data_IF_026138506145
#
_entry.id   IF_026138506145
#
_cell.length_a   1.000
_cell.length_b   1.000
_cell.length_c   1.000
_cell.angle_alpha   90.00
_cell.angle_beta   90.00
_cell.angle_gamma   90.00
#
_symmetry.space_group_name_H-M   'P 1'
#
loop_
_entity.id
_entity.type
_entity.pdbx_description
1 polymer ?
#
# COMPACT_ATOMS: atom_id res chain seq x y z
N UNK A 1 24.13 -12.14 39.47
CA UNK A 1 24.38 -10.84 38.37
C UNK A 1 24.29 -11.54 37.46
N UNK A 2 23.47 -11.40 36.15
CA UNK A 2 24.25 -11.96 35.27
C UNK A 2 23.01 -11.07 34.31
N UNK A 3 24.15 -10.57 33.60
CA UNK A 3 23.77 -9.56 32.74
C UNK A 3 22.76 -10.47 31.21
N UNK A 4 22.15 -9.73 30.61
CA UNK A 4 21.24 -10.12 29.72
C UNK A 4 22.03 -10.87 28.52
N UNK A 5 21.70 -11.69 27.62
CA UNK A 5 22.78 -12.05 26.28
C UNK A 5 22.63 -11.18 25.30
N UNK A 6 24.02 -10.83 24.78
CA UNK A 6 24.36 -10.02 23.86
C UNK A 6 24.12 -11.21 22.79
N UNK A 7 23.34 -11.18 21.93
CA UNK A 7 22.72 -11.48 20.77
C UNK A 7 23.49 -11.16 20.19
N UNK A 8 24.80 -11.73 18.95
CA UNK A 8 25.40 -10.65 17.61
C UNK A 8 24.34 -10.89 16.26
N UNK A 9 24.46 -9.39 16.15
CA UNK A 9 23.51 -9.27 14.72
C UNK A 9 24.83 -9.56 13.27
N UNK A 10 24.62 -10.61 13.20
CA UNK A 10 25.28 -10.88 11.93
C UNK A 10 24.59 -10.84 10.70
N UNK A 11 24.86 -9.53 9.79
CA UNK A 11 23.72 -9.02 8.84
C UNK A 11 25.17 -9.44 7.72
N UNK A 12 24.03 -10.31 6.99
CA UNK A 12 24.76 -11.27 6.16
C UNK A 12 23.74 -11.32 4.82
N UNK A 13 23.85 -10.69 3.85
CA UNK A 13 23.20 -11.24 2.26
C UNK A 13 21.91 -10.30 2.41
N UNK A 14 21.57 -9.97 0.99
CA UNK A 14 20.50 -9.39 0.26
C UNK A 14 19.59 -11.17 0.19
N UNK A 15 18.45 -12.03 0.89
CA UNK A 15 17.60 -12.42 0.33
C UNK A 15 16.97 -12.76 1.87
N UNK A 16 16.78 -11.62 2.81
CA UNK A 16 15.65 -11.76 3.78
C UNK A 16 14.31 -11.18 3.98
N UNK A 17 13.46 -12.25 3.33
CA UNK A 17 12.39 -12.02 3.71
C UNK A 17 11.98 -12.17 5.38
N UNK A 18 11.60 -10.95 5.75
CA UNK A 18 11.88 -11.37 7.33
C UNK A 18 10.33 -12.29 7.98
N UNK A 19 10.63 -13.72 7.95
CA UNK A 19 9.50 -14.43 8.01
C UNK A 19 9.58 -13.79 9.62
N UNK A 20 8.45 -14.11 10.49
CA UNK A 20 8.23 -13.13 11.54
C UNK A 20 8.65 -14.76 12.61
N UNK A 21 9.79 -14.26 13.49
CA UNK A 21 9.54 -15.72 14.31
C UNK A 21 8.31 -15.59 15.07
N UNK A 22 8.29 -17.24 15.14
CA UNK A 22 7.45 -17.99 15.85
C UNK A 22 8.15 -18.20 17.05
N UNK A 23 7.25 -18.21 18.58
CA UNK A 23 7.89 -18.69 19.26
C UNK A 23 7.52 -20.08 19.24
N UNK A 24 8.19 -20.59 20.08
CA UNK A 24 8.01 -22.22 20.51
C UNK A 24 6.64 -23.40 20.45
N UNK A 25 5.20 -22.22 20.35
CA UNK A 25 4.29 -22.39 20.76
C UNK A 25 3.42 -21.98 18.85
N UNK A 26 4.36 -21.96 18.19
CA UNK A 26 3.68 -20.85 17.00
C UNK A 26 3.42 -19.50 16.77
N UNK A 27 3.25 -18.98 17.52
CA UNK A 27 2.53 -17.42 17.76
C UNK A 27 4.05 -16.70 17.34
N UNK A 28 3.46 -15.97 16.58
CA UNK A 28 4.22 -14.77 15.81
C UNK A 28 4.97 -13.65 16.87
N UNK A 29 6.24 -13.66 17.41
CA UNK A 29 6.71 -12.77 18.12
C UNK A 29 6.59 -11.26 17.50
N UNK A 30 6.44 -10.16 18.25
CA UNK A 30 6.13 -8.76 17.77
C UNK A 30 7.71 -8.61 17.43
N UNK A 31 7.65 -7.80 16.72
CA UNK A 31 8.99 -7.60 16.08
C UNK A 31 8.96 -6.30 16.76
N UNK A 32 10.57 -5.86 17.00
CA UNK A 32 11.36 -4.80 17.81
C UNK A 32 10.97 -3.82 17.39
N UNK A 33 10.28 -2.95 18.19
CA UNK A 33 9.47 -1.28 18.07
C UNK A 33 10.72 -0.99 17.88
N UNK A 34 10.33 -0.12 16.61
CA UNK A 34 11.65 0.81 15.60
C UNK A 34 11.80 -0.02 14.44
N UNK A 35 11.79 -0.94 13.74
CA UNK A 35 12.07 -1.63 12.54
C UNK A 35 11.23 -1.23 11.56
N UNK A 36 11.33 -0.31 10.29
CA UNK A 36 10.37 -0.11 9.69
C UNK A 36 10.32 -1.53 9.01
N UNK A 37 9.28 -1.56 8.54
CA UNK A 37 8.44 -3.11 7.97
C UNK A 37 9.15 -2.48 6.57
N UNK A 38 9.45 -3.38 4.75
CA UNK A 38 9.85 -3.71 3.88
C UNK A 38 8.86 -3.36 3.09
N UNK A 39 8.72 -2.89 2.24
CA UNK A 39 7.52 -2.30 1.34
C UNK A 39 7.66 -3.76 0.69
N UNK A 40 7.76 -5.09 0.69
CA UNK A 40 7.39 -6.22 0.05
C UNK A 40 6.55 -7.35 1.33
N UNK A 41 7.31 -6.56 2.23
CA UNK A 41 6.62 -7.24 3.60
C UNK A 41 4.59 -6.39 3.62
N UNK A 42 5.12 -5.06 3.26
CA UNK A 42 3.63 -4.23 3.25
C UNK A 42 2.61 -4.93 1.96
N UNK A 43 3.18 -4.83 1.09
CA UNK A 43 2.19 -5.69 -0.06
C UNK A 43 2.07 -7.08 0.44
N UNK A 44 3.04 -7.86 1.26
CA UNK A 44 2.39 -9.63 1.20
C UNK A 44 0.92 -9.01 2.55
N UNK A 45 1.03 -8.31 3.37
CA UNK A 45 0.03 -7.87 3.68
C UNK A 45 -1.19 -7.40 3.33
N UNK A 46 -1.02 -6.48 2.20
CA UNK A 46 -2.07 -5.81 1.71
C UNK A 46 -3.00 -7.05 0.71
N UNK A 47 -1.69 -8.56 0.41
CA UNK A 47 -2.82 -9.72 -0.84
C UNK A 47 -3.12 -10.41 0.17
N UNK A 48 -2.39 -10.75 1.52
CA UNK A 48 -3.39 -11.41 2.42
C UNK A 48 -5.14 -10.55 2.34
N UNK A 49 -5.12 -9.51 2.95
CA UNK A 49 -6.07 -8.88 3.15
C UNK A 49 -7.02 -9.06 1.73
N UNK A 50 -6.63 -8.95 0.65
CA UNK A 50 -7.32 -9.14 -0.42
C UNK A 50 -7.92 -10.40 -0.69
N UNK A 51 -6.70 -11.23 -0.04
CA UNK A 51 -7.37 -13.10 0.11
C UNK A 51 -8.46 -13.25 1.12
N UNK A 52 -8.51 -12.76 1.70
CA UNK A 52 -9.07 -13.15 3.50
C UNK A 52 -10.68 -12.12 3.51
N UNK A 53 -10.32 -11.27 2.49
CA UNK A 53 -11.81 -10.52 1.90
C UNK A 53 -12.72 -11.25 1.00
N UNK A 54 -12.17 -12.31 0.24
CA UNK A 54 -11.89 -13.55 -1.18
C UNK A 54 -12.48 -12.41 -2.58
N UNK A 55 -11.06 -11.64 -2.46
CA UNK A 55 -11.28 -10.75 -3.93
C UNK A 55 -10.58 -11.49 -4.41
N UNK A 56 -11.48 -11.65 -6.43
CA UNK A 56 -10.60 -11.99 -7.12
C UNK A 56 -9.20 -11.31 -7.29
N UNK A 57 -8.32 -12.58 -7.90
CA UNK A 57 -6.83 -11.92 -8.22
C UNK A 57 -6.41 -11.23 -7.15
N UNK A 58 -6.79 -11.55 -5.75
CA UNK A 58 -5.48 -11.27 -4.52
C UNK A 58 -4.78 -10.93 -4.56
N UNK A 59 -3.86 -11.67 -5.42
CA UNK A 59 -2.64 -12.12 -5.70
C UNK A 59 -1.88 -10.37 -6.57
N UNK A 60 -3.01 -9.96 -7.24
CA UNK A 60 -2.71 -8.48 -8.11
C UNK A 60 -2.99 -7.31 -6.95
N UNK A 61 -3.10 -7.58 -6.13
CA UNK A 61 -3.38 -6.38 -4.98
C UNK A 61 -1.58 -5.78 -4.50
N UNK A 62 -1.41 -4.59 -4.84
CA UNK A 62 -0.09 -3.70 -4.26
C UNK A 62 -1.03 -2.83 -3.25
N UNK A 63 0.35 -2.16 -2.30
CA UNK A 63 -0.20 -0.86 -1.98
C UNK A 63 -0.30 0.84 -2.87
N UNK A 64 1.12 0.42 -3.99
CA UNK A 64 1.09 1.34 -4.95
C UNK A 64 -0.35 1.26 -5.82
N UNK A 65 -1.08 -0.04 -6.19
CA UNK A 65 -2.66 0.18 -6.63
C UNK A 65 -3.76 0.46 -5.62
N UNK A 66 -3.84 0.66 -4.54
CA UNK A 66 -4.73 1.36 -3.61
C UNK A 66 -4.56 2.55 -3.72
N UNK A 67 -3.07 3.31 -3.84
CA UNK A 67 -2.90 4.65 -3.65
C UNK A 67 -3.60 5.08 -5.37
N UNK A 68 -3.69 4.69 -6.46
CA UNK A 68 -3.95 4.77 -7.12
C UNK A 68 -5.64 4.62 -7.64
N UNK A 69 -6.14 3.54 -6.28
CA UNK A 69 -7.54 3.46 -6.10
C UNK A 69 -8.44 4.51 -5.41
N UNK A 70 -7.97 5.15 -4.24
CA UNK A 70 -8.17 6.05 -3.75
C UNK A 70 -7.98 7.46 -4.07
N UNK A 71 -7.00 7.20 -4.82
CA UNK A 71 -6.68 8.55 -5.70
C UNK A 71 -8.23 9.36 -6.95
N UNK A 72 -8.25 8.05 -7.34
CA UNK A 72 -9.17 7.62 -8.35
C UNK A 72 -10.94 8.06 -7.55
N UNK A 73 -11.26 7.18 -6.92
CA UNK A 73 -12.57 7.06 -5.84
C UNK A 73 -12.47 8.70 -5.40
N UNK A 74 -11.30 9.04 -5.11
CA UNK A 74 -11.56 10.62 -4.57
C UNK A 74 -11.94 11.65 -5.65
N UNK A 75 -11.37 11.27 -6.67
CA UNK A 75 -11.80 11.92 -7.89
C UNK A 75 -13.19 11.84 -8.42
N UNK A 76 -13.56 10.46 -8.21
CA UNK A 76 -15.00 10.43 -8.71
C UNK A 76 -16.10 11.30 -7.82
N UNK A 77 -15.48 10.81 -6.60
CA UNK A 77 -16.53 11.58 -5.64
C UNK A 77 -16.21 13.27 -5.60
N UNK A 78 -15.76 13.85 -6.23
CA UNK A 78 -15.76 15.49 -6.73
C UNK A 78 -14.72 16.53 -5.84
N UNK A 79 -13.70 15.23 -5.13
CA UNK A 79 -12.69 16.23 -4.39
C UNK A 79 -11.87 17.31 -5.49
N UNK A 80 -11.59 18.07 -4.94
CA UNK A 80 -10.61 19.35 -5.27
C UNK A 80 -8.87 18.54 -5.45
N UNK A 81 -8.45 18.90 -7.15
CA UNK A 81 -7.06 18.20 -6.93
C UNK A 81 -6.20 18.70 -5.86
N UNK A 82 -6.17 19.65 -5.12
CA UNK A 82 -5.51 20.62 -3.76
C UNK A 82 -5.17 19.35 -3.39
N UNK A 83 -6.93 19.17 -2.42
CA UNK A 83 -7.32 18.48 -1.96
C UNK A 83 -6.87 16.76 -1.55
N UNK A 84 -6.71 16.22 -3.14
CA UNK A 84 -6.10 14.72 -3.38
C UNK A 84 -4.43 15.08 -3.18
N UNK A 85 -3.84 15.71 -3.64
CA UNK A 85 -2.47 16.09 -3.73
C UNK A 85 -2.14 16.34 -2.49
N UNK A 86 -2.75 17.17 -1.29
CA UNK A 86 -1.92 17.16 -0.23
C UNK A 86 -2.44 15.81 0.78
N UNK A 87 -3.68 15.15 0.56
CA UNK A 87 -3.70 13.67 1.16
C UNK A 87 -3.09 13.22 1.01
N UNK A 88 -2.35 12.63 -0.50
CA UNK A 88 -1.43 11.76 -1.07
C UNK A 88 -0.31 12.27 -1.21
N UNK A 89 0.11 13.42 -0.35
CA UNK A 89 1.46 13.78 -0.14
C UNK A 89 2.00 14.34 -1.69
N UNK A 90 1.64 14.00 -2.58
CA UNK A 90 2.10 14.97 -4.22
C UNK A 90 1.66 16.56 -3.86
N UNK A 91 3.13 17.10 -4.54
CA UNK A 91 2.99 18.46 -4.89
C UNK A 91 1.94 18.62 -5.98
N UNK A 92 1.28 19.75 -5.79
CA UNK A 92 0.45 20.28 -6.45
C UNK A 92 0.78 20.80 -8.19
N UNK A 93 2.06 20.66 -7.70
CA UNK A 93 2.64 21.59 -9.27
C UNK A 93 3.02 19.95 -9.92
N UNK A 94 3.10 18.56 -9.98
CA UNK A 94 3.37 17.57 -10.09
C UNK A 94 2.55 16.91 -10.96
N UNK A 95 2.85 17.04 -12.44
CA UNK A 95 1.84 15.81 -13.16
C UNK A 95 1.52 14.03 -12.70
N UNK A 96 2.53 13.97 -11.51
CA UNK A 96 2.37 12.58 -11.65
C UNK A 96 1.19 12.24 -10.71
N UNK A 97 0.46 13.18 -10.22
CA UNK A 97 -1.25 12.83 -9.40
C UNK A 97 -2.18 12.07 -10.44
N UNK A 98 -2.37 13.30 -11.74
CA UNK A 98 -3.17 12.81 -12.99
C UNK A 98 -2.52 11.06 -13.12
N UNK A 99 -1.85 10.39 -13.83
CA UNK A 99 -1.59 8.99 -13.18
C UNK A 99 -2.40 8.18 -12.38
N UNK A 100 -2.57 8.66 -11.18
CA UNK A 100 -2.86 7.77 -10.11
C UNK A 100 -4.39 8.04 -10.76
N UNK A 101 -5.12 9.04 -11.05
CA UNK A 101 -6.55 9.16 -11.53
C UNK A 101 -6.55 8.23 -12.52
N UNK A 102 -7.39 6.97 -12.42
CA UNK A 102 -7.68 6.45 -13.74
C UNK A 102 -9.30 6.60 -13.99
N UNK A 103 -9.40 6.17 -15.22
CA UNK A 103 -10.75 6.51 -15.67
C UNK A 103 -10.95 4.98 -15.68
N UNK A 104 -11.98 4.86 -14.91
CA UNK A 104 -13.14 3.56 -14.35
C UNK A 104 -13.99 3.27 -15.77
N UNK A 105 -14.66 4.47 -15.86
CA UNK A 105 -15.60 3.69 -17.22
C UNK A 105 -15.22 4.62 -17.90
N UNK A 106 -15.19 4.75 -19.36
CA UNK A 106 -15.28 5.47 -20.37
C UNK A 106 -16.22 6.03 -21.24
N UNK A 107 -17.42 5.32 -20.57
CA UNK A 107 -19.34 6.06 -21.33
C UNK A 107 -19.82 6.30 -20.39
N UNK A 108 -19.62 5.58 -19.05
CA UNK A 108 -20.34 6.52 -17.60
C UNK A 108 -19.98 7.92 -17.25
N UNK A 109 -18.40 7.71 -17.20
CA UNK A 109 -17.59 9.32 -16.81
C UNK A 109 -17.04 9.57 -17.86
N UNK A 110 -17.70 9.86 -19.09
CA UNK A 110 -17.46 10.41 -20.51
C UNK A 110 -17.27 12.24 -20.23
N UNK A 111 -16.73 13.13 -19.93
CA UNK A 111 -16.58 14.51 -19.83
C UNK A 111 -17.74 15.11 -21.25
N UNK A 112 -17.57 14.33 -22.03
CA UNK A 112 -18.12 14.89 -23.69
C UNK A 112 -19.65 14.73 -23.36
N UNK A 113 -20.25 13.58 -22.45
CA UNK A 113 -21.35 13.76 -22.58
C UNK A 113 -22.51 14.68 -22.09
N UNK A 114 -21.87 15.23 -20.98
CA UNK A 114 -22.50 16.72 -20.72
C UNK A 114 -22.34 18.29 -21.79
N UNK A 115 -21.60 17.90 -22.42
CA UNK A 115 -21.17 19.14 -23.72
C UNK A 115 -22.21 19.17 -24.72
N UNK A 116 -23.31 19.23 -24.27
CA UNK A 116 -24.33 19.79 -24.88
C UNK A 116 -24.19 20.44 -26.25
N UNK A 117 -24.23 20.41 -27.32
CA UNK A 117 -24.72 20.89 -28.58
C UNK A 117 -26.11 20.47 -29.33
#
# INVERSE_FOLDING_TARGET
MTGPPTTPAVITGKRSVAVPAHDARGVSVPLPYGIRMTPEAINLVVKNAARVADHPHSNRYSVHGLCAGGATDAADAGATMSGICQHGRWSERSPVVMQYIRHRDKWRSNPKLRVGL
#
